data_IF_764323358712
#
_entry.id   IF_764323358712
#
_cell.length_a   1.000
_cell.length_b   1.000
_cell.length_c   1.000
_cell.angle_alpha   90.00
_cell.angle_beta   90.00
_cell.angle_gamma   90.00
#
_symmetry.space_group_name_H-M   'P 1'
#
loop_
_entity.id
_entity.type
_entity.pdbx_description
1 polymer ?
#
# COMPACT_ATOMS: atom_id res chain seq x y z
N UNK A 1 -2.43 -24.79 1.94
CA UNK A 1 -2.51 -23.44 1.83
C UNK A 1 -0.99 -22.56 2.12
N UNK A 2 0.12 -23.22 2.71
CA UNK A 2 1.55 -22.87 2.32
C UNK A 2 2.10 -22.50 1.10
N UNK A 3 1.79 -23.05 0.04
CA UNK A 3 2.61 -23.18 -1.10
C UNK A 3 1.78 -21.37 -2.19
N UNK A 4 0.77 -20.85 -1.58
CA UNK A 4 0.22 -20.03 -2.43
C UNK A 4 0.67 -18.68 -1.92
N UNK A 5 1.31 -18.64 -0.76
CA UNK A 5 2.06 -17.28 0.24
C UNK A 5 3.17 -17.39 -0.26
N UNK A 6 4.24 -17.92 -0.55
CA UNK A 6 5.73 -18.08 -1.21
C UNK A 6 5.82 -18.24 -2.67
N UNK A 7 4.72 -18.01 -3.56
CA UNK A 7 4.97 -17.30 -5.05
C UNK A 7 4.61 -16.39 -5.36
N UNK A 8 4.21 -15.38 -4.00
CA UNK A 8 3.66 -13.71 -4.35
C UNK A 8 5.09 -13.28 -4.54
N UNK A 9 5.08 -12.01 -5.61
CA UNK A 9 6.51 -11.58 -5.58
C UNK A 9 6.65 -10.25 -4.07
N UNK A 10 7.82 -10.22 -3.92
CA UNK A 10 8.05 -9.55 -2.67
C UNK A 10 7.38 -8.00 -2.46
N UNK A 11 7.41 -7.51 -3.42
CA UNK A 11 6.58 -5.98 -3.87
C UNK A 11 5.38 -6.12 -3.54
N UNK A 12 4.80 -7.17 -4.09
CA UNK A 12 2.95 -7.44 -3.77
C UNK A 12 2.61 -7.65 -2.40
N UNK A 13 3.43 -8.45 -1.64
CA UNK A 13 3.27 -8.32 -0.20
C UNK A 13 3.40 -6.52 0.48
N UNK A 14 4.46 -5.86 0.01
CA UNK A 14 4.21 -5.01 0.19
C UNK A 14 3.16 -4.04 0.14
N UNK A 15 2.21 -3.95 -1.50
CA UNK A 15 0.99 -3.47 -1.74
C UNK A 15 0.03 -4.07 -0.36
N UNK A 16 0.18 -5.18 -0.35
CA UNK A 16 -1.01 -5.62 0.38
C UNK A 16 -1.31 -5.49 1.81
N UNK A 17 0.25 -5.19 2.43
CA UNK A 17 0.24 -4.46 3.85
C UNK A 17 -0.08 -3.34 3.68
N UNK A 18 0.21 -2.78 2.81
CA UNK A 18 -0.50 -0.99 2.76
C UNK A 18 -1.78 -1.20 3.11
N UNK A 19 -2.52 -2.13 1.94
CA UNK A 19 -3.74 -2.67 2.24
C UNK A 19 -4.88 -2.65 3.21
N UNK A 20 -4.65 -3.68 3.77
CA UNK A 20 -4.64 -4.03 4.90
C UNK A 20 -4.72 -3.16 6.07
N UNK A 21 -3.70 -1.62 6.01
CA UNK A 21 -3.84 -1.47 7.00
C UNK A 21 -4.87 -0.33 6.87
N UNK A 22 -4.93 0.20 5.50
CA UNK A 22 -5.68 1.31 5.35
C UNK A 22 -7.16 0.77 5.68
N UNK A 23 -7.43 -0.50 5.51
CA UNK A 23 -8.60 -1.07 6.09
C UNK A 23 -8.60 -0.90 7.02
N UNK A 24 -7.40 -1.25 8.27
CA UNK A 24 -7.82 -0.63 9.79
C UNK A 24 -8.13 0.44 10.07
N UNK A 25 -7.55 1.35 9.35
CA UNK A 25 -7.65 2.68 8.93
C UNK A 25 -9.11 3.33 9.03
N UNK A 26 -9.88 2.48 8.21
CA UNK A 26 -11.18 3.09 8.31
C UNK A 26 -12.12 2.40 9.27
N UNK A 27 -11.71 1.65 10.17
CA UNK A 27 -12.74 1.71 11.34
C UNK A 27 -12.10 2.66 12.36
N UNK A 28 -13.45 2.56 13.28
CA UNK A 28 -13.55 3.61 14.34
C UNK A 28 -12.64 3.33 15.44
N UNK A 29 -10.79 3.95 14.87
CA UNK A 29 -10.05 4.07 15.97
C UNK A 29 -10.23 5.90 16.47
N UNK A 30 -9.52 5.85 18.15
CA UNK A 30 -9.25 6.54 18.58
C UNK A 30 -8.34 7.90 17.61
N UNK A 31 -8.30 9.18 17.65
CA UNK A 31 -7.82 10.24 16.94
C UNK A 31 -6.36 9.63 16.67
N UNK A 32 -5.82 9.90 18.24
CA UNK A 32 -4.54 9.68 18.41
C UNK A 32 -3.80 8.40 17.64
N UNK A 33 -4.59 7.30 17.64
CA UNK A 33 -4.08 6.37 17.25
C UNK A 33 -3.64 5.98 15.66
N UNK A 34 -5.09 7.02 15.22
CA UNK A 34 -5.41 7.28 13.77
C UNK A 34 -4.08 8.16 13.20
N UNK A 35 -3.87 8.57 13.75
CA UNK A 35 -2.54 10.18 13.52
C UNK A 35 -1.18 9.37 13.48
N UNK A 36 -1.29 8.78 15.02
CA UNK A 36 0.21 7.70 14.90
C UNK A 36 0.40 6.73 13.90
N UNK A 37 -0.83 5.88 13.54
CA UNK A 37 -0.68 4.94 12.47
C UNK A 37 -0.16 5.93 11.08
N UNK A 38 -0.74 6.68 11.06
CA UNK A 38 -0.27 7.64 9.67
C UNK A 38 0.89 7.83 9.41
N UNK A 39 1.75 8.27 10.78
CA UNK A 39 2.96 8.66 10.31
C UNK A 39 3.62 7.48 10.58
N UNK A 40 3.54 6.15 11.47
CA UNK A 40 4.57 5.53 11.70
C UNK A 40 4.33 4.91 9.90
N UNK A 41 3.03 4.57 9.20
CA UNK A 41 2.93 3.88 7.72
C UNK A 41 4.05 5.19 6.69
N UNK A 42 3.75 6.51 6.92
CA UNK A 42 4.29 7.39 6.09
C UNK A 42 6.15 6.98 6.30
N UNK A 43 6.58 6.79 7.28
CA UNK A 43 7.86 6.11 7.10
C UNK A 43 8.38 4.90 6.96
N UNK A 44 7.56 3.81 7.21
CA UNK A 44 7.89 2.22 6.69
C UNK A 44 7.89 2.42 4.98
N UNK A 45 6.58 3.60 4.38
CA UNK A 45 7.04 3.53 2.82
C UNK A 45 8.05 4.41 2.46
N UNK A 46 8.12 5.12 3.05
CA UNK A 46 9.56 5.74 3.00
C UNK A 46 11.04 5.10 2.59
N UNK A 47 10.88 4.22 3.91
CA UNK A 47 11.81 3.35 3.87
C UNK A 47 11.86 2.19 3.45
N UNK A 48 11.48 1.68 2.50
CA UNK A 48 10.88 0.94 1.17
C UNK A 48 10.91 1.51 0.49
N UNK A 49 10.54 2.74 0.00
CA UNK A 49 11.24 3.52 -1.34
C UNK A 49 12.70 3.79 -1.52
N UNK A 50 13.27 4.01 0.07
CA UNK A 50 14.96 3.52 0.31
C UNK A 50 15.59 2.71 -0.55
N UNK A 51 15.12 1.63 0.29
CA UNK A 51 15.43 -0.02 0.14
C UNK A 51 14.91 -0.24 -1.79
N UNK A 52 13.86 -0.03 -2.42
CA UNK A 52 13.54 -0.43 -3.43
C UNK A 52 13.92 0.54 -4.55
N UNK A 53 14.26 1.74 -4.30
CA UNK A 53 14.83 2.69 -4.92
C UNK A 53 15.95 2.51 -6.16
N UNK A 54 16.84 1.58 -5.99
CA UNK A 54 17.96 0.79 -6.82
C UNK A 54 17.16 -0.58 -7.77
N UNK A 55 16.11 -1.31 -6.84
CA UNK A 55 15.86 -2.32 -8.36
C UNK A 55 14.78 -2.45 -8.34
N UNK A 56 13.98 -1.51 -8.12
CA UNK A 56 12.45 -1.31 -8.65
C UNK A 56 11.85 0.05 -8.89
N UNK A 57 12.40 1.34 -9.72
CA UNK A 57 11.72 2.56 -9.50
C UNK A 57 10.36 2.60 -10.02
N UNK A 58 9.84 1.45 -10.30
CA UNK A 58 8.30 2.10 -10.09
C UNK A 58 7.49 2.62 -8.88
N UNK A 59 7.71 1.45 -7.93
CA UNK A 59 7.36 1.45 -6.77
C UNK A 59 8.03 3.06 -6.03
N UNK A 60 8.31 3.56 -6.46
CA UNK A 60 8.69 5.36 -6.05
C UNK A 60 7.37 5.98 -6.39
N UNK A 61 6.43 5.69 -7.84
CA UNK A 61 4.79 6.88 -7.81
C UNK A 61 3.72 6.40 -6.42
N UNK A 62 3.74 5.10 -6.47
CA UNK A 62 2.33 4.56 -5.55
C UNK A 62 3.03 5.22 -3.90
N UNK A 63 4.33 5.25 -4.26
CA UNK A 63 4.68 5.94 -2.66
C UNK A 63 4.75 7.06 -2.51
N UNK A 64 5.07 7.98 -3.39
CA UNK A 64 4.89 9.46 -3.84
C UNK A 64 3.79 9.85 -3.21
N UNK A 65 2.63 9.39 -3.87
CA UNK A 65 1.07 9.63 -4.11
C UNK A 65 0.35 9.06 -2.70
N UNK A 66 0.73 8.00 -1.91
CA UNK A 66 0.88 7.82 -0.57
C UNK A 66 1.40 8.78 0.30
N UNK A 67 2.43 9.50 0.09
CA UNK A 67 2.64 10.30 0.85
C UNK A 67 2.68 11.97 0.71
N UNK A 68 2.00 12.22 -0.73
CA UNK A 68 1.27 13.12 -0.61
C UNK A 68 -0.50 13.06 -0.10
N UNK A 69 -0.83 11.69 -0.08
CA UNK A 69 -2.16 11.70 0.57
C UNK A 69 -1.91 11.59 2.23
N UNK A 70 -1.02 11.07 2.53
CA UNK A 70 -0.66 10.61 4.35
C UNK A 70 0.01 12.32 4.83
N UNK A 71 -0.48 13.21 3.88
CA UNK A 71 0.53 14.52 4.67
C UNK A 71 0.38 14.89 6.09
N UNK A 72 1.11 14.60 7.17
CA UNK A 72 1.12 15.49 8.00
C UNK A 72 1.19 16.86 8.47
N UNK A 73 1.91 17.42 7.21
CA UNK A 73 1.98 18.92 6.98
C UNK A 73 1.17 19.83 6.46
N UNK A 74 -0.02 19.62 5.61
CA UNK A 74 -0.97 20.53 5.27
C UNK A 74 -2.10 19.71 6.40
N UNK A 75 -2.53 21.08 6.50
CA UNK A 75 -3.68 20.55 7.85
C UNK A 75 -5.28 20.87 6.31
N UNK A 76 -5.45 19.25 5.83
CA UNK A 76 -6.77 19.47 5.29
C UNK A 76 -7.90 19.12 6.20
N UNK A 77 -8.56 20.19 6.34
CA UNK A 77 -10.07 20.25 7.61
C UNK A 77 -10.55 19.19 7.35
N UNK A 78 -10.47 17.88 6.82
CA UNK A 78 -11.60 16.87 6.74
C UNK A 78 -11.60 16.34 8.26
N UNK A 79 -13.09 15.65 8.02
CA UNK A 79 -13.68 15.28 9.13
C UNK A 79 -12.78 14.15 9.39
N UNK A 80 -12.91 13.32 10.63
CA UNK A 80 -12.89 11.68 10.56
C UNK A 80 -13.70 10.89 9.46
N UNK A 81 -14.85 10.91 9.17
CA UNK A 81 -15.76 10.53 8.37
C UNK A 81 -14.94 10.41 7.03
N UNK A 82 -14.71 11.80 6.26
CA UNK A 82 -14.63 11.92 5.43
C UNK A 82 -13.12 10.97 4.75
N UNK A 83 -12.17 11.46 5.85
CA UNK A 83 -10.97 10.46 6.04
C UNK A 83 -11.28 8.95 5.88
N UNK A 84 -12.35 8.40 6.46
CA UNK A 84 -12.61 6.84 6.40
C UNK A 84 -12.78 7.19 4.67
N UNK A 85 -13.78 7.30 4.16
CA UNK A 85 -13.66 7.10 2.59
C UNK A 85 -12.52 7.44 1.91
N UNK A 86 -11.70 8.33 1.82
CA UNK A 86 -10.51 8.59 1.27
C UNK A 86 -9.40 7.11 1.47
N UNK A 87 -9.22 6.48 3.06
CA UNK A 87 -8.54 5.79 2.73
C UNK A 87 -8.89 4.24 2.93
N UNK A 88 -10.43 4.19 2.67
CA UNK A 88 -11.32 3.10 1.83
C UNK A 88 -10.52 2.82 0.48
N UNK A 89 -11.31 4.12 -0.45
CA UNK A 89 -10.71 4.51 -1.81
C UNK A 89 -9.23 3.92 -2.24
N UNK A 90 -8.22 4.12 -1.30
CA UNK A 90 -7.11 4.25 -1.12
C UNK A 90 -6.46 2.60 -0.86
N UNK A 91 -7.34 2.01 -0.25
CA UNK A 91 -7.20 0.49 -0.12
C UNK A 91 -7.67 -0.27 -0.94
N UNK A 92 -8.95 -0.01 -1.54
CA UNK A 92 -9.05 -0.24 -2.94
C UNK A 92 -8.32 -0.58 -3.96
N UNK A 93 -7.14 1.14 -4.37
CA UNK A 93 -6.40 1.18 -5.67
C UNK A 93 -5.63 0.54 -4.83
N UNK A 94 -5.04 0.24 -3.89
CA UNK A 94 -3.64 -0.50 -3.82
C UNK A 94 -4.31 -1.82 -4.07
N UNK A 95 -5.54 -2.63 -3.62
CA UNK A 95 -5.46 -3.84 -4.08
C UNK A 95 -5.71 -4.26 -5.44
N UNK A 96 -6.62 -3.15 -5.49
CA UNK A 96 -6.45 -3.18 -7.20
C UNK A 96 -5.29 -3.46 -8.32
N UNK A 97 -3.86 -2.81 -7.48
CA UNK A 97 -2.93 -2.03 -8.12
C UNK A 97 -1.90 -3.56 -7.88
N UNK A 98 -2.11 -3.74 -6.81
CA UNK A 98 -1.82 -5.56 -6.51
C UNK A 98 -2.31 -6.63 -7.21
N UNK A 99 -2.94 -6.92 -7.51
CA UNK A 99 -3.86 -7.75 -8.59
C UNK A 99 -3.18 -7.81 -9.97
N UNK A 100 -3.36 -6.50 -10.14
CA UNK A 100 -2.92 -6.01 -11.44
C UNK A 100 -1.97 -6.41 -11.55
N UNK A 101 -0.87 -6.03 -10.52
CA UNK A 101 0.47 -6.40 -11.01
C UNK A 101 1.51 -7.98 -10.79
N UNK A 102 0.56 -8.69 -9.47
CA UNK A 102 0.83 -9.84 -9.98
C UNK A 102 0.48 -11.03 -10.72
N UNK A 103 -0.63 -10.56 -11.75
CA UNK A 103 -1.12 -10.92 -12.80
C UNK A 103 -0.07 -10.62 -14.35
N UNK A 104 0.47 -9.85 -14.39
CA UNK A 104 1.45 -8.98 -15.05
C UNK A 104 2.55 -10.31 -14.67
N UNK A 105 2.97 -10.59 -13.71
CA UNK A 105 4.01 -11.04 -13.32
C UNK A 105 3.96 -12.19 -13.73
N UNK A 106 2.86 -12.91 -13.17
CA UNK A 106 2.44 -14.53 -13.65
C UNK A 106 2.43 -14.90 -15.20
N UNK A 107 2.17 -13.69 -16.21
CA UNK A 107 2.40 -13.77 -17.48
C UNK A 107 3.92 -13.81 -17.76
N UNK A 108 4.67 -13.48 -16.82
CA UNK A 108 6.14 -13.39 -17.50
C UNK A 108 6.75 -15.08 -17.46
N UNK A 109 6.15 -15.87 -16.24
CA UNK A 109 6.43 -17.23 -16.28
C UNK A 109 5.84 -18.00 -17.10
N UNK A 110 7.29 -18.77 -18.40
CA UNK A 110 7.17 -19.45 -19.44
C UNK A 110 5.93 -20.40 -18.81
N UNK A 111 4.89 -20.78 -19.21
CA UNK A 111 4.06 -22.31 -19.24
C UNK A 111 5.67 -23.37 -19.89
N UNK A 112 5.78 -24.28 -18.44
CA UNK A 112 6.36 -25.75 -19.13
C UNK A 112 5.79 -26.12 -20.51
N UNK A 113 6.46 -25.99 -21.68
CA UNK A 113 6.14 -26.93 -22.57
C UNK A 113 5.66 -28.35 -22.06
N UNK A 114 4.79 -28.85 -22.55
CA UNK A 114 4.55 -30.53 -22.69
C UNK A 114 5.08 -31.13 -23.52
#
# INVERSE_FOLDING_TARGET
MHRIVTQLHPDTWFLASYAAMFGLLAFDLPYAVYQFARIAWLVAGLHCCVLCYRTAPWCVWPALALFVLMQPVFKIPMDKESWRVVDLIAMAGLLFVAFAHERKMRSYIPKPSI
#
